data_IF_439739370951
#
_entry.id   IF_439739370951
#
_cell.length_a   1.000
_cell.length_b   1.000
_cell.length_c   1.000
_cell.angle_alpha   90.00
_cell.angle_beta   90.00
_cell.angle_gamma   90.00
#
_symmetry.space_group_name_H-M   'P 1'
#
loop_
_entity.id
_entity.type
_entity.pdbx_description
1 polymer ?
#
# COMPACT_ATOMS: atom_id res chain seq x y z
N UNK A 1 -15.20 1.51 2.75
CA UNK A 1 -14.22 3.06 3.24
C UNK A 1 -15.09 4.03 2.28
N UNK A 2 -14.25 4.96 1.76
CA UNK A 2 -14.64 6.14 1.43
C UNK A 2 -13.53 6.71 0.21
N UNK A 3 -14.20 7.13 -0.70
CA UNK A 3 -13.33 7.76 -1.30
C UNK A 3 -12.88 9.71 -1.43
N UNK A 4 -12.02 10.12 -2.16
CA UNK A 4 -11.82 11.76 -1.53
C UNK A 4 -13.06 12.41 -2.01
N UNK A 5 -13.91 12.15 -2.23
CA UNK A 5 -15.19 13.00 -2.60
C UNK A 5 -16.77 12.09 -1.16
N UNK A 6 -15.62 11.40 -0.49
CA UNK A 6 -16.75 11.04 0.57
C UNK A 6 -17.64 9.92 0.22
N UNK A 7 -18.00 9.55 -0.71
CA UNK A 7 -18.45 8.33 -1.34
C UNK A 7 -18.25 6.88 -0.77
N UNK A 8 -18.97 6.33 -0.38
CA UNK A 8 -18.53 4.74 0.21
C UNK A 8 -18.40 4.04 -0.82
N UNK A 9 -17.43 3.40 -0.73
CA UNK A 9 -16.68 2.34 -1.35
C UNK A 9 -16.62 0.81 -0.71
N UNK A 10 -16.67 0.09 -1.20
CA UNK A 10 -16.92 -1.18 -0.75
C UNK A 10 -16.05 -2.17 -1.85
N UNK A 11 -14.97 -2.89 -1.42
CA UNK A 11 -14.57 -3.75 -2.37
C UNK A 11 -15.33 -5.36 -2.57
N UNK A 12 -15.98 -5.36 -1.19
CA UNK A 12 -16.90 -6.74 -1.38
C UNK A 12 -18.20 -6.99 -2.25
N UNK A 13 -18.60 -5.58 -3.21
CA UNK A 13 -19.01 -5.15 -3.68
C UNK A 13 -19.09 -5.77 -5.17
N UNK A 14 -17.71 -6.46 -5.18
CA UNK A 14 -17.10 -7.35 -6.51
C UNK A 14 -17.51 -9.22 -6.50
N UNK A 15 -17.57 -8.87 -4.98
CA UNK A 15 -17.39 -10.87 -4.80
C UNK A 15 -17.78 -11.20 -5.86
N UNK A 16 -17.22 -12.35 -6.36
CA UNK A 16 -17.63 -13.16 -7.62
C UNK A 16 -16.95 -12.96 -8.58
N UNK A 17 -15.80 -11.76 -8.56
CA UNK A 17 -14.96 -11.71 -9.58
C UNK A 17 -13.34 -11.86 -9.00
N UNK A 18 -12.43 -12.19 -10.09
CA UNK A 18 -11.18 -11.49 -9.50
C UNK A 18 -10.47 -10.21 -8.95
N UNK A 19 -10.18 -10.09 -8.29
CA UNK A 19 -9.81 -8.60 -7.73
C UNK A 19 -8.50 -8.71 -7.29
N UNK A 20 -7.88 -6.89 -7.51
CA UNK A 20 -6.87 -7.17 -7.10
C UNK A 20 -7.02 -5.61 -6.15
N UNK A 21 -6.58 -5.66 -5.08
CA UNK A 21 -6.21 -4.80 -4.36
C UNK A 21 -4.62 -4.16 -4.44
N UNK A 22 -4.50 -2.57 -5.17
CA UNK A 22 -3.52 -1.97 -5.03
C UNK A 22 -3.64 -1.05 -3.90
N UNK A 23 -2.58 -0.79 -2.84
CA UNK A 23 -2.09 -0.42 -1.85
C UNK A 23 -1.04 0.92 -1.99
N UNK A 24 -1.49 2.27 -2.38
CA UNK A 24 -0.28 3.22 -2.28
C UNK A 24 -0.34 4.18 -1.54
N UNK A 25 0.55 5.33 -1.66
CA UNK A 25 -0.05 6.57 -0.70
C UNK A 25 0.75 7.68 -1.74
N UNK A 26 0.21 8.94 -1.08
CA UNK A 26 0.65 10.20 -1.47
C UNK A 26 2.20 10.59 -1.39
N UNK A 27 2.74 9.82 0.08
CA UNK A 27 4.05 9.93 0.53
C UNK A 27 5.02 9.11 -0.33
N UNK A 28 5.04 8.41 -1.16
CA UNK A 28 5.68 7.04 -1.87
C UNK A 28 5.76 7.52 -3.13
N UNK A 29 6.55 7.01 -3.89
CA UNK A 29 6.90 7.10 -5.46
C UNK A 29 5.85 6.25 -5.98
N UNK A 30 5.24 5.38 -5.75
CA UNK A 30 3.88 4.38 -6.74
C UNK A 30 2.79 5.62 -6.80
N UNK A 31 2.49 6.91 -5.84
CA UNK A 31 1.86 7.51 -6.29
C UNK A 31 1.96 7.67 -8.24
N UNK A 32 3.40 7.32 -8.72
CA UNK A 32 3.19 7.78 -10.44
C UNK A 32 2.51 7.05 -11.03
N UNK A 33 2.67 5.61 -10.37
CA UNK A 33 2.78 4.56 -10.86
C UNK A 33 0.98 4.38 -11.26
N UNK A 34 0.44 5.01 -10.69
CA UNK A 34 -1.20 4.81 -10.88
C UNK A 34 -1.64 4.57 -12.04
N UNK A 35 -1.02 5.09 -13.42
CA UNK A 35 -1.35 4.95 -14.78
C UNK A 35 -0.85 3.84 -15.33
N UNK A 36 -0.24 3.53 -14.44
CA UNK A 36 0.51 1.66 -15.19
C UNK A 36 -1.02 0.64 -14.73
N UNK A 37 -1.44 0.97 -13.56
CA UNK A 37 -2.34 0.19 -12.82
C UNK A 37 -4.08 0.24 -13.75
N UNK A 38 -3.78 1.37 -14.22
CA UNK A 38 -4.48 1.62 -15.12
C UNK A 38 -5.18 1.25 -16.17
N UNK A 39 -3.54 0.87 -16.80
CA UNK A 39 -3.60 0.10 -18.04
C UNK A 39 -3.70 -1.48 -17.85
N UNK A 40 -3.42 -1.95 -17.05
CA UNK A 40 -3.81 -3.21 -16.72
C UNK A 40 -5.38 -3.25 -16.58
N UNK A 41 -6.22 -2.38 -15.87
CA UNK A 41 -7.19 -2.38 -15.61
C UNK A 41 -8.34 -2.60 -17.14
N UNK A 42 -7.94 -1.60 -17.73
CA UNK A 42 -8.11 -1.92 -19.07
C UNK A 42 -8.00 -2.66 -20.20
N UNK A 43 -7.04 -3.70 -19.94
CA UNK A 43 -6.36 -4.73 -20.66
C UNK A 43 -7.12 -5.90 -20.26
N UNK A 44 -7.61 -5.95 -18.78
CA UNK A 44 -7.84 -7.31 -18.52
C UNK A 44 -9.17 -7.05 -17.84
N UNK A 45 -10.31 -5.71 -17.86
CA UNK A 45 -11.48 -5.85 -17.37
C UNK A 45 -12.46 -6.53 -18.26
N UNK A 46 -12.17 -6.81 -19.49
CA UNK A 46 -13.35 -8.29 -20.56
C UNK A 46 -13.03 -9.64 -20.10
N UNK A 47 -11.41 -9.64 -20.02
CA UNK A 47 -11.05 -11.13 -18.77
C UNK A 47 -11.85 -10.89 -17.49
N UNK A 48 -12.59 -10.58 -17.06
CA UNK A 48 -13.28 -10.35 -15.77
C UNK A 48 -12.68 -9.73 -14.58
N UNK A 49 -11.74 -9.21 -14.56
CA UNK A 49 -10.95 -8.41 -13.61
C UNK A 49 -11.46 -7.04 -13.16
N UNK A 50 -11.20 -7.08 -11.94
CA UNK A 50 -11.51 -5.32 -11.10
C UNK A 50 -10.40 -4.96 -10.27
N UNK A 51 -9.79 -4.16 -10.44
CA UNK A 51 -8.86 -3.45 -9.76
C UNK A 51 -9.99 -2.86 -9.08
N UNK A 52 -9.13 -2.75 -7.46
CA UNK A 52 -9.53 -1.45 -6.67
C UNK A 52 -8.21 -0.94 -5.64
N UNK A 53 -8.15 0.17 -5.43
CA UNK A 53 -6.88 0.80 -5.03
C UNK A 53 -7.22 1.76 -3.87
N UNK A 54 -6.48 1.67 -2.96
CA UNK A 54 -6.19 2.67 -1.81
C UNK A 54 -4.99 2.79 -1.30
N UNK A 55 -5.58 4.44 -0.87
CA UNK A 55 -4.18 5.54 -0.89
C UNK A 55 -4.18 5.22 0.94
N UNK A 56 -2.96 5.18 1.46
CA UNK A 56 -2.38 5.07 3.20
C UNK A 56 -2.37 6.33 3.38
N UNK A 57 -3.35 7.18 3.26
CA UNK A 57 -3.03 8.95 3.76
C UNK A 57 -3.99 9.11 4.60
N UNK A 58 -3.56 10.31 5.66
CA UNK A 58 -3.57 10.42 6.66
C UNK A 58 -5.35 11.49 6.24
N UNK A 59 -4.74 12.06 5.51
CA UNK A 59 -5.56 12.82 4.88
C UNK A 59 -6.06 13.14 3.43
N UNK A 60 -7.32 12.39 3.12
CA UNK A 60 -7.49 12.58 1.58
C UNK A 60 -7.17 13.49 0.58
N UNK A 61 -7.19 14.54 1.01
CA UNK A 61 -6.62 15.42 0.13
C UNK A 61 -5.16 15.59 -0.38
N UNK A 62 -4.08 15.27 0.09
CA UNK A 62 -2.92 14.49 0.06
C UNK A 62 -2.63 13.70 -0.97
N UNK A 63 -3.63 13.11 -1.72
CA UNK A 63 -4.47 11.71 -2.19
C UNK A 63 -4.65 12.42 -4.07
N UNK A 64 -5.94 13.20 -3.09
CA UNK A 64 -6.83 13.98 -4.11
C UNK A 64 -5.98 14.36 -5.80
N UNK A 65 -4.60 15.10 -5.47
CA UNK A 65 -3.78 15.55 -7.01
C UNK A 65 -3.32 14.08 -7.96
N UNK A 66 -3.46 13.07 -7.44
CA UNK A 66 -3.07 12.07 -7.74
C UNK A 66 -3.63 11.25 -8.19
N UNK A 67 -5.05 11.03 -7.80
CA UNK A 67 -6.18 10.20 -8.20
C UNK A 67 -6.57 10.88 -9.76
N UNK A 68 -6.97 11.91 -9.75
CA UNK A 68 -7.47 13.09 -10.62
C UNK A 68 -6.34 13.23 -11.61
N UNK A 69 -4.80 13.29 -11.20
CA UNK A 69 -3.76 13.17 -12.70
C UNK A 69 -3.70 11.78 -13.16
N UNK A 70 -4.27 10.81 -12.93
CA UNK A 70 -4.16 9.14 -13.20
C UNK A 70 -5.60 8.75 -13.55
N UNK A 71 -6.88 9.60 -12.98
CA UNK A 71 -8.24 9.13 -13.78
C UNK A 71 -8.43 8.02 -14.10
N UNK A 72 -8.40 7.32 -12.59
CA UNK A 72 -8.72 5.59 -13.11
C UNK A 72 -10.16 5.36 -13.50
N UNK A 73 -10.04 4.52 -13.99
CA UNK A 73 -11.55 4.17 -14.13
C UNK A 73 -11.99 2.65 -12.81
N UNK A 74 -11.46 2.36 -12.22
CA UNK A 74 -11.65 2.46 -11.35
C UNK A 74 -11.49 2.58 -9.71
N UNK A 75 -12.67 2.42 -8.66
CA UNK A 75 -12.53 2.79 -7.32
C UNK A 75 -11.50 3.19 -6.48
N UNK A 76 -11.09 4.27 -6.19
CA UNK A 76 -10.18 4.60 -5.01
C UNK A 76 -10.46 4.63 -4.19
N UNK A 77 -10.29 4.46 -2.95
CA UNK A 77 -10.50 4.73 -1.70
C UNK A 77 -9.31 4.94 -0.93
N UNK A 78 -9.45 5.94 0.41
CA UNK A 78 -8.34 6.74 1.21
C UNK A 78 -9.00 6.20 2.50
N UNK A 79 -7.71 5.35 3.14
CA UNK A 79 -7.58 5.23 4.22
C UNK A 79 -6.64 5.90 5.50
N UNK A 80 -7.51 6.94 5.99
CA UNK A 80 -7.18 7.77 6.79
C UNK A 80 -7.20 6.89 8.28
N UNK A 81 -7.48 5.77 8.57
CA UNK A 81 -7.32 4.96 9.71
C UNK A 81 -6.51 3.84 9.75
N UNK A 82 -5.84 3.50 8.25
CA UNK A 82 -5.11 2.39 8.72
C UNK A 82 -5.35 1.48 8.64
N UNK A 83 -6.24 0.93 8.40
CA UNK A 83 -7.40 -0.09 8.43
C UNK A 83 -7.12 -1.23 7.28
N UNK A 84 -7.17 -0.94 6.50
CA UNK A 84 -6.15 -1.59 5.02
C UNK A 84 -5.19 -2.56 5.14
N UNK A 85 -4.08 -1.55 5.84
CA UNK A 85 -2.97 -2.11 6.25
C UNK A 85 -3.00 -3.05 6.87
N UNK A 86 -3.26 -2.80 8.37
CA UNK A 86 -3.52 -3.83 9.43
C UNK A 86 -4.30 -5.04 9.10
N UNK A 87 -5.45 -4.86 8.14
CA UNK A 87 -6.18 -6.09 7.87
C UNK A 87 -5.53 -7.41 6.87
N UNK A 88 -4.97 -6.55 6.35
CA UNK A 88 -4.21 -7.36 5.12
C UNK A 88 -2.35 -7.46 5.19
N UNK A 89 -1.87 -7.06 6.43
CA UNK A 89 -0.90 -7.30 6.58
C UNK A 89 0.35 -6.34 6.06
N UNK A 90 0.02 -5.53 5.54
CA UNK A 90 1.07 -4.49 4.31
C UNK A 90 1.43 -3.57 5.57
N UNK A 91 3.21 -3.80 5.67
CA UNK A 91 4.18 -2.71 5.87
C UNK A 91 4.49 -2.35 4.82
N UNK A 92 4.62 -2.10 3.36
CA UNK A 92 5.13 -1.18 2.49
C UNK A 92 4.20 -0.94 1.66
N UNK A 93 4.27 0.11 0.60
CA UNK A 93 3.69 0.13 -0.64
C UNK A 93 4.31 0.89 -1.87
N UNK A 94 4.42 0.45 -2.41
CA UNK A 94 3.22 -0.70 -3.12
C UNK A 94 2.92 -1.91 -2.79
N UNK A 95 1.94 -2.15 -2.48
CA UNK A 95 1.47 -3.39 -2.30
C UNK A 95 0.27 -4.52 -3.07
N UNK A 96 0.48 -5.39 -3.25
CA UNK A 96 -0.80 -6.02 -4.30
C UNK A 96 -1.48 -6.81 -3.45
N UNK A 97 -2.45 -7.77 -3.62
CA UNK A 97 -3.54 -8.57 -3.08
C UNK A 97 -4.18 -9.28 -3.96
N UNK A 98 -3.90 -10.27 -4.44
CA UNK A 98 -5.31 -10.95 -5.29
C UNK A 98 -6.12 -11.49 -5.15
N UNK A 99 -7.19 -11.47 -5.12
CA UNK A 99 -8.65 -12.67 -4.19
C UNK A 99 -9.55 -13.10 -5.65
N UNK A 100 -9.36 -14.16 -5.79
CA UNK A 100 -10.40 -14.91 -6.29
C UNK A 100 -12.02 -14.71 -6.97
N UNK A 101 -12.16 -15.18 -6.73
CA UNK A 101 -14.12 -15.28 -7.32
C UNK A 101 -15.10 -15.46 -6.13
N UNK A 102 -14.36 -16.80 -5.32
CA UNK A 102 -14.67 -17.33 -4.05
C UNK A 102 -14.15 -16.37 -2.82
N UNK A 103 -13.86 -15.35 -3.13
CA UNK A 103 -13.36 -14.36 -1.76
C UNK A 103 -12.31 -14.81 -0.89
N UNK A 104 -11.74 -15.76 -1.68
CA UNK A 104 -9.72 -16.12 -1.01
C UNK A 104 -8.91 -15.28 -1.68
N UNK A 105 -7.87 -14.81 -0.64
CA UNK A 105 -6.45 -14.09 -1.13
C UNK A 105 -5.82 -15.53 -1.98
N UNK A 106 -5.67 -15.22 -3.16
CA UNK A 106 -4.87 -16.44 -3.79
C UNK A 106 -3.37 -15.86 -4.29
N UNK A 107 -3.18 -14.31 -3.70
CA UNK A 107 -1.75 -13.71 -3.65
C UNK A 107 -1.75 -12.47 -2.40
N UNK A 108 -1.16 -12.78 -0.86
CA UNK A 108 -0.85 -11.90 -0.23
C UNK A 108 -0.58 -10.74 -0.53
N UNK A 109 -0.15 -9.98 0.18
CA UNK A 109 0.53 -8.61 -0.03
C UNK A 109 1.94 -9.17 -0.37
N UNK A 110 1.90 -8.34 -1.91
CA UNK A 110 3.67 -8.13 -2.28
C UNK A 110 4.02 -6.77 -2.84
N UNK A 111 4.88 -6.56 -2.80
CA UNK A 111 5.57 -5.03 -3.53
C UNK A 111 5.44 -5.57 -4.84
N UNK A 112 4.52 -4.99 -5.79
CA UNK A 112 4.42 -4.69 -7.11
C UNK A 112 4.24 -3.41 -7.44
N UNK A 113 5.13 -2.99 -8.36
CA UNK A 113 5.56 -1.96 -8.99
C UNK A 113 4.02 -2.17 -9.95
N UNK A 114 3.56 -0.77 -10.74
CA UNK A 114 2.61 -0.64 -11.27
C UNK A 114 3.20 -0.02 -12.80
N UNK A 115 4.62 0.20 -12.76
CA UNK A 115 5.52 0.42 -13.98
C UNK A 115 6.68 0.59 -13.73
N UNK A 116 7.90 0.62 -14.48
CA UNK A 116 9.77 0.71 -14.00
C UNK A 116 10.02 1.50 -14.31
N UNK A 117 9.59 3.25 -13.83
CA UNK A 117 10.54 4.21 -13.44
C UNK A 117 11.08 4.42 -12.76
N UNK A 118 10.56 3.42 -11.56
CA UNK A 118 11.61 3.35 -10.49
C UNK A 118 12.55 2.34 -10.36
N UNK A 119 12.63 1.40 -10.90
CA UNK A 119 13.32 -0.27 -10.83
C UNK A 119 14.56 0.28 -10.61
N UNK A 120 15.75 1.11 -11.19
CA UNK A 120 16.89 1.17 -10.44
C UNK A 120 16.89 1.53 -8.90
N UNK A 121 15.75 2.04 -8.37
CA UNK A 121 15.50 2.25 -6.89
C UNK A 121 14.66 0.99 -6.42
N UNK A 122 13.82 0.20 -6.84
CA UNK A 122 12.84 -1.10 -5.92
C UNK A 122 13.59 -2.43 -6.56
N UNK A 123 14.76 -1.94 -7.55
CA UNK A 123 15.14 -3.38 -7.83
C UNK A 123 13.90 -4.34 -8.39
N UNK A 124 13.12 -4.39 -8.49
CA UNK A 124 11.53 -4.57 -9.46
C UNK A 124 10.96 -4.35 -10.33
N UNK A 125 11.40 -5.35 -11.52
CA UNK A 125 10.66 -5.18 -12.79
C UNK A 125 9.24 -5.37 -12.68
N UNK A 126 8.59 -4.87 -13.37
CA UNK A 126 6.65 -4.43 -13.16
C UNK A 126 6.46 -5.60 -14.07
N UNK A 127 7.20 -6.06 -15.16
CA UNK A 127 6.06 -7.39 -15.91
C UNK A 127 6.58 -8.59 -15.36
N UNK A 128 7.58 -8.97 -14.47
CA UNK A 128 6.87 -9.90 -13.07
C UNK A 128 5.69 -10.17 -12.87
N UNK A 129 5.03 -8.82 -12.31
CA UNK A 129 3.99 -9.17 -11.58
C UNK A 129 2.98 -9.03 -12.99
N UNK A 130 3.45 -8.19 -13.61
CA UNK A 130 2.13 -8.05 -14.50
C UNK A 130 1.76 -9.19 -15.13
N UNK A 131 2.78 -10.26 -15.80
CA UNK A 131 2.64 -11.49 -16.81
C UNK A 131 1.99 -12.78 -15.37
N UNK A 132 2.72 -12.69 -14.54
CA UNK A 132 1.47 -13.57 -13.67
C UNK A 132 -0.22 -13.20 -13.43
N UNK A 133 -0.36 -11.24 -13.42
CA UNK A 133 -1.37 -11.15 -13.17
C UNK A 133 -2.53 -11.69 -14.41
N UNK A 134 -1.44 -11.39 -15.55
CA UNK A 134 -2.24 -12.02 -17.26
C UNK A 134 -2.44 -13.10 -16.69
N UNK A 135 -1.37 -14.16 -17.02
CA UNK A 135 -1.30 -15.58 -16.66
C UNK A 135 -2.78 -16.20 -15.84
N UNK A 136 -2.91 -15.31 -14.40
CA UNK A 136 -4.03 -15.73 -13.58
C UNK A 136 -5.62 -15.28 -14.07
N UNK A 137 -5.58 -14.08 -14.91
CA UNK A 137 -6.81 -13.26 -15.50
C UNK A 137 -7.13 -14.24 -16.15
N UNK A 138 -6.61 -15.17 -17.37
CA UNK A 138 -7.00 -15.05 -18.70
C UNK A 138 -6.88 -16.97 -18.49
N UNK A 139 -5.87 -17.42 -18.12
CA UNK A 139 -5.82 -18.62 -17.64
C UNK A 139 -5.75 -19.36 -16.57
N UNK A 140 -6.15 -18.65 -15.83
CA UNK A 140 -6.53 -19.06 -14.11
C UNK A 140 -5.14 -19.63 -13.51
N UNK A 141 -3.74 -19.30 -14.12
CA UNK A 141 -2.80 -19.93 -13.30
C UNK A 141 -2.66 -19.25 -12.41
N UNK A 142 -2.18 -19.88 -11.05
CA UNK A 142 -2.02 -19.18 -9.74
C UNK A 142 -0.75 -19.31 -9.51
N UNK A 143 -0.31 -18.05 -9.16
CA UNK A 143 1.41 -17.95 -8.20
C UNK A 143 1.38 -18.99 -7.65
N UNK A 144 2.83 -19.36 -7.52
CA UNK A 144 3.41 -20.05 -6.63
C UNK A 144 2.56 -20.09 -5.20
N UNK A 145 2.22 -20.74 -4.36
CA UNK A 145 1.64 -20.77 -3.53
C UNK A 145 2.49 -19.95 -2.66
N UNK A 146 1.87 -18.80 -1.61
CA UNK A 146 2.38 -17.93 -0.84
C UNK A 146 2.75 -18.92 0.18
N UNK A 147 3.86 -19.07 1.12
CA UNK A 147 4.00 -19.01 2.52
C UNK A 147 3.00 -18.47 3.26
N UNK A 148 1.82 -18.78 4.24
CA UNK A 148 0.92 -17.82 5.00
C UNK A 148 1.69 -16.40 5.17
N UNK A 149 0.93 -15.59 5.35
CA UNK A 149 1.63 -14.17 5.92
C UNK A 149 1.55 -14.20 6.99
N UNK A 150 2.69 -13.93 7.43
CA UNK A 150 3.19 -14.00 9.07
C UNK A 150 2.45 -13.21 9.65
N UNK A 151 1.98 -14.04 10.92
CA UNK A 151 1.22 -13.53 11.98
C UNK A 151 1.90 -12.22 12.36
N UNK A 152 1.20 -11.52 12.83
CA UNK A 152 1.66 -9.39 13.50
C UNK A 152 2.04 -10.25 14.93
N UNK A 153 3.67 -9.87 15.57
CA UNK A 153 3.87 -10.00 17.22
C UNK A 153 3.39 -8.79 17.64
N UNK A 154 2.93 -9.22 19.15
CA UNK A 154 2.37 -8.26 19.80
C UNK A 154 3.23 -6.90 20.05
N UNK A 155 4.69 -6.65 19.28
CA UNK A 155 5.25 -5.57 19.46
C UNK A 155 4.52 -4.84 17.88
N UNK A 156 4.58 -5.23 17.41
CA UNK A 156 3.99 -4.83 15.94
C UNK A 156 2.48 -4.38 15.90
N UNK A 157 1.74 -5.18 16.76
CA UNK A 157 -0.01 -4.75 16.65
C UNK A 157 0.18 -3.59 17.62
N UNK A 158 1.32 -3.35 18.81
CA UNK A 158 1.44 -2.10 19.87
C UNK A 158 1.79 -1.35 19.02
N UNK A 159 2.84 -1.40 17.86
CA UNK A 159 3.32 0.14 17.08
C UNK A 159 1.96 0.45 16.27
N UNK A 160 1.55 -0.53 15.63
CA UNK A 160 -0.06 0.15 14.67
C UNK A 160 -1.15 0.61 15.96
N UNK A 161 -1.03 0.39 17.25
CA UNK A 161 -1.99 0.74 18.15
C UNK A 161 -1.74 2.80 18.62
N UNK A 162 -0.24 2.35 18.69
CA UNK A 162 0.54 3.90 18.70
C UNK A 162 0.74 4.83 17.49
N UNK A 163 0.26 4.25 16.29
CA UNK A 163 0.55 4.53 15.11
C UNK A 163 -0.82 5.50 14.90
N UNK A 164 -2.32 4.88 15.21
CA UNK A 164 -3.36 4.82 15.45
C UNK A 164 -4.20 6.61 16.90
N UNK A 165 -3.19 6.43 17.89
CA UNK A 165 -2.83 6.99 18.82
C UNK A 165 -2.60 8.17 18.32
N UNK A 166 -1.13 8.52 17.19
CA UNK A 166 -0.47 9.43 16.87
C UNK A 166 -1.13 10.44 15.78
N UNK A 167 -2.45 9.75 14.91
CA UNK A 167 -2.87 10.05 13.53
C UNK A 167 -3.86 10.36 14.44
N UNK A 168 -4.66 10.65 15.74
CA UNK A 168 -5.95 11.13 16.36
C UNK A 168 -5.39 12.38 16.87
N UNK A 169 -3.74 12.44 17.30
CA UNK A 169 -3.56 13.57 17.96
C UNK A 169 -3.28 14.70 16.71
N UNK A 170 -2.66 13.89 16.14
CA UNK A 170 -2.24 14.67 14.46
C UNK A 170 -3.49 15.69 14.13
N UNK A 171 -4.43 14.98 14.42
CA UNK A 171 -5.77 15.76 13.06
C UNK A 171 -6.21 16.32 14.75
N UNK A 172 -5.97 16.34 15.88
CA UNK A 172 -6.39 17.35 17.12
C UNK A 172 -5.49 18.61 16.62
N UNK A 173 -4.46 18.65 16.13
CA UNK A 173 -3.35 19.97 16.31
C UNK A 173 -2.33 19.90 17.23
N UNK A 174 -1.97 18.26 17.73
CA UNK A 174 -1.35 18.34 19.04
C UNK A 174 -0.20 17.52 18.64
N UNK A 175 0.33 18.23 17.36
CA UNK A 175 1.80 17.80 16.87
C UNK A 175 2.64 17.21 17.80
N UNK A 176 3.24 17.67 18.76
CA UNK A 176 4.41 16.99 19.27
C UNK A 176 3.48 15.93 20.25
N UNK A 177 2.43 15.64 20.39
CA UNK A 177 1.79 14.38 21.02
C UNK A 177 1.60 13.44 19.94
N UNK A 178 1.30 13.87 18.76
CA UNK A 178 1.77 12.66 17.48
C UNK A 178 3.41 11.84 17.24
N UNK A 179 3.89 12.92 17.38
CA UNK A 179 5.58 12.53 16.99
C UNK A 179 6.11 11.65 18.07
N UNK A 180 5.57 12.29 19.64
CA UNK A 180 6.20 11.11 20.64
C UNK A 180 5.43 9.53 20.52
N UNK A 181 4.27 9.67 19.99
CA UNK A 181 3.07 8.71 19.64
C UNK A 181 3.80 7.78 18.25
N UNK A 182 4.26 8.15 17.46
CA UNK A 182 5.26 7.72 16.03
C UNK A 182 6.26 7.35 16.72
N UNK A 183 7.28 7.45 17.27
CA UNK A 183 8.24 8.21 17.92
C UNK A 183 8.44 6.13 18.49
N UNK A 184 7.66 5.94 19.68
CA UNK A 184 7.16 4.78 20.20
C UNK A 184 6.91 3.79 18.99
N UNK A 185 5.90 3.65 17.87
CA UNK A 185 5.22 2.62 17.11
C UNK A 185 6.57 2.38 16.00
N UNK A 186 7.56 3.42 15.36
CA UNK A 186 8.79 3.32 15.15
C UNK A 186 9.69 2.48 15.76
N UNK A 187 10.11 2.31 16.69
CA UNK A 187 10.87 1.67 17.93
C UNK A 187 10.07 0.02 18.09
N UNK A 188 8.75 0.06 18.00
CA UNK A 188 8.48 -1.24 17.80
C UNK A 188 8.53 -2.24 16.71
N UNK A 189 8.51 -1.22 15.69
CA UNK A 189 7.91 -1.76 14.20
C UNK A 189 8.99 -0.96 12.91
N UNK A 190 10.04 -1.14 13.82
CA UNK A 190 11.40 -0.41 13.06
C UNK A 190 11.09 -0.86 10.99
N UNK A 191 10.79 -2.05 10.55
CA UNK A 191 10.90 -2.17 9.15
C UNK A 191 9.39 -1.85 8.72
N UNK A 192 8.17 -1.31 9.94
CA UNK A 192 7.19 -0.97 8.86
C UNK A 192 7.13 0.51 8.08
N UNK A 193 7.28 0.64 6.69
CA UNK A 193 7.18 1.74 5.61
C UNK A 193 6.15 2.34 6.11
N UNK A 194 4.87 2.11 6.24
CA UNK A 194 3.62 2.43 6.22
C UNK A 194 3.85 3.39 7.84
N UNK A 195 4.36 2.74 8.75
CA UNK A 195 5.05 3.20 10.55
C UNK A 195 5.73 4.68 9.90
N UNK A 196 7.03 4.23 9.33
CA UNK A 196 7.83 5.09 9.62
C UNK A 196 7.78 6.12 8.18
N UNK A 197 8.09 5.95 7.27
CA UNK A 197 7.91 6.88 6.21
C UNK A 197 6.41 7.44 5.90
N UNK A 198 5.24 6.69 6.27
CA UNK A 198 3.93 6.89 6.46
C UNK A 198 3.98 8.16 8.01
N UNK A 199 4.52 7.74 8.67
CA UNK A 199 4.68 8.78 9.66
C UNK A 199 4.99 9.85 9.31
N UNK A 200 6.32 9.89 8.72
CA UNK A 200 7.26 11.33 8.46
C UNK A 200 6.84 12.17 7.67
N UNK A 201 5.12 11.95 6.85
CA UNK A 201 4.41 12.62 5.97
C UNK A 201 3.38 12.76 6.93
N UNK A 202 2.37 11.90 7.88
CA UNK A 202 1.61 12.50 9.22
C UNK A 202 2.28 13.64 10.03
N UNK A 203 3.26 14.01 10.08
CA UNK A 203 3.92 15.22 10.61
C UNK A 203 5.10 16.11 10.21
N UNK A 204 4.48 16.59 8.80
CA UNK A 204 5.12 17.41 8.06
C UNK A 204 6.96 17.35 7.78
N UNK A 205 7.30 16.26 8.17
CA UNK A 205 8.34 16.07 7.35
C UNK A 205 8.25 15.36 5.69
N UNK A 206 9.74 15.91 5.18
CA UNK A 206 9.68 15.21 3.50
C UNK A 206 10.11 13.43 3.82
N UNK A 207 8.80 13.02 2.82
CA UNK A 207 9.16 11.64 3.30
C UNK A 207 9.45 10.98 1.72
N UNK A 208 10.43 11.68 1.00
CA UNK A 208 11.16 11.42 -0.09
C UNK A 208 12.77 11.39 -0.23
N UNK A 209 13.34 12.59 0.54
CA UNK A 209 14.29 12.67 0.23
C UNK A 209 15.20 14.06 1.81
N UNK A 210 13.93 14.08 2.98
CA UNK A 210 13.97 14.26 4.03
C UNK A 210 15.23 14.04 4.72
N UNK A 211 15.97 14.47 6.09
CA UNK A 211 16.96 13.80 6.77
C UNK A 211 16.56 12.66 7.32
N UNK A 212 14.85 12.48 8.29
CA UNK A 212 14.57 11.35 8.54
C UNK A 212 13.76 9.88 8.08
N UNK A 213 13.75 10.48 6.17
CA UNK A 213 13.59 9.54 5.23
C UNK A 213 15.16 8.59 5.08
N UNK A 214 16.05 9.67 4.60
CA UNK A 214 17.37 9.17 3.98
C UNK A 214 18.07 8.34 4.89
N UNK A 215 18.08 8.73 6.67
CA UNK A 215 18.94 8.30 7.48
C UNK A 215 17.85 7.09 7.84
N UNK A 216 16.53 6.60 7.76
CA UNK A 216 15.76 5.37 7.40
C UNK A 216 16.58 4.51 6.62
N UNK A 217 16.21 5.00 5.26
CA UNK A 217 16.74 4.84 4.35
C UNK A 217 17.99 3.72 4.02
N UNK A 218 19.10 4.23 4.58
CA UNK A 218 20.28 4.26 4.65
C UNK A 218 20.48 2.59 5.48
N UNK A 219 19.81 3.24 6.84
CA UNK A 219 19.80 2.21 7.63
C UNK A 219 18.88 0.70 7.11
N UNK A 220 17.67 0.50 6.89
CA UNK A 220 16.95 -0.29 6.14
C UNK A 220 17.73 -0.63 4.81
N UNK A 221 18.63 0.08 4.22
CA UNK A 221 19.28 -0.86 2.69
C UNK A 221 20.53 -1.73 3.22
N UNK A 222 21.42 -0.50 4.42
CA UNK A 222 22.73 -1.78 4.93
C UNK A 222 21.49 -2.66 5.68
N UNK A 223 20.37 -2.78 5.64
CA UNK A 223 20.00 -4.45 7.34
C UNK A 223 19.63 -5.48 5.68
N UNK A 224 19.47 -5.29 4.15
CA UNK A 224 19.49 -6.24 3.04
C UNK A 224 18.12 -5.85 2.71
N UNK A 225 17.30 -4.60 3.56
CA UNK A 225 15.90 -4.44 2.52
C UNK A 225 14.95 -5.75 3.54
N UNK A 226 14.97 -5.60 4.74
CA UNK A 226 13.73 -6.43 5.11
C UNK A 226 12.10 -5.92 4.75
N UNK A 227 11.93 -6.79 4.88
CA UNK A 227 10.28 -7.13 3.98
C UNK A 227 10.10 -6.32 2.85
N UNK A 228 11.06 -6.46 2.10
CA UNK A 228 10.98 -6.39 0.23
C UNK A 228 11.45 -6.78 -0.63
N UNK A 229 10.95 -8.19 -0.41
CA UNK A 229 11.22 -9.35 -1.01
C UNK A 229 10.08 -9.43 -2.36
N UNK A 230 10.06 -9.02 -3.29
CA UNK A 230 9.43 -9.56 -4.36
C UNK A 230 8.83 -10.86 -4.05
N UNK A 231 7.52 -11.66 -3.77
CA UNK A 231 7.24 -12.60 -4.10
C UNK A 231 7.15 -12.76 -5.34
N UNK A 232 7.23 -14.32 -5.70
CA UNK A 232 7.08 -14.68 -6.90
C UNK A 232 5.99 -15.26 -7.86
#
# INVERSE_FOLDING_TARGET
MRDVDGAELSFDAWSGHKRVLVVWASWCGCRYELGGWQRLQAELADAGLRLFSVALDADPEDARPWIEAAAPTYPVGVDTAHVTAERYGITNVPSVVWVDERDRIVKPPTIAPGDDRFVEFTRIESARHHDLLRAWVREGVLPEPAESAPERSDAEQLALAHRRIAAHHQRSGRTGAAQAQLARAQELAPWDWTVRRGGIAMTGGDPFLGPEFTAFWEVWDAAGRPGYTPTG
#
